data_IF_849980935916
#
_entry.id   IF_849980935916
#
_cell.length_a   1.000
_cell.length_b   1.000
_cell.length_c   1.000
_cell.angle_alpha   90.00
_cell.angle_beta   90.00
_cell.angle_gamma   90.00
#
_symmetry.space_group_name_H-M   'P 1'
#
loop_
_entity.id
_entity.type
_entity.pdbx_description
1 polymer ?
#
# COMPACT_ATOMS: atom_id res chain seq x y z
N UNK A 1 7.20 17.99 8.99
CA UNK A 1 8.29 16.37 9.12
C UNK A 1 7.52 15.36 9.53
N UNK A 2 6.68 15.25 10.53
CA UNK A 2 6.05 13.78 10.85
C UNK A 2 5.38 13.53 9.68
N UNK A 3 4.57 14.58 8.74
CA UNK A 3 3.53 14.07 7.74
C UNK A 3 4.29 12.82 7.03
N UNK A 4 5.83 13.85 6.62
CA UNK A 4 6.60 13.13 5.54
C UNK A 4 7.52 11.81 6.04
N UNK A 5 7.63 11.45 6.95
CA UNK A 5 7.92 10.31 7.63
C UNK A 5 7.11 9.45 7.40
N UNK A 6 6.09 9.55 7.74
CA UNK A 6 4.82 8.57 7.65
C UNK A 6 4.76 8.08 6.62
N UNK A 7 4.65 9.12 5.25
CA UNK A 7 3.96 8.77 3.67
C UNK A 7 5.62 8.25 3.64
N UNK A 8 6.80 8.32 4.00
CA UNK A 8 8.27 7.24 3.85
C UNK A 8 8.20 5.71 4.24
N UNK A 9 6.98 5.79 5.40
CA UNK A 9 6.79 4.70 6.58
C UNK A 9 5.64 3.69 5.89
N UNK A 10 5.11 4.69 5.02
CA UNK A 10 3.85 3.74 3.56
C UNK A 10 4.64 3.42 2.56
N UNK A 11 5.81 3.94 2.28
CA UNK A 11 6.40 3.53 1.37
C UNK A 11 7.24 2.46 1.57
N UNK A 12 7.85 2.34 2.59
CA UNK A 12 8.46 0.65 3.09
C UNK A 12 7.20 -0.56 3.73
N UNK A 13 6.12 0.02 3.51
CA UNK A 13 4.81 -1.03 3.66
C UNK A 13 4.58 -1.20 2.30
N UNK A 14 4.24 -0.92 1.30
CA UNK A 14 4.13 -0.90 0.01
C UNK A 14 4.95 -1.89 -0.49
N UNK A 15 6.45 -1.39 -0.18
CA UNK A 15 7.43 -2.34 -0.53
C UNK A 15 7.31 -3.59 -0.50
N UNK A 16 7.25 -3.82 1.12
CA UNK A 16 6.59 -4.69 1.44
C UNK A 16 5.56 -5.96 0.71
N UNK A 17 4.37 -5.04 0.20
CA UNK A 17 3.43 -5.52 -0.41
C UNK A 17 3.70 -5.85 -1.72
N UNK A 18 4.49 -4.88 -2.68
CA UNK A 18 5.07 -5.65 -3.89
C UNK A 18 5.99 -6.82 -3.73
N UNK A 19 6.99 -6.55 -2.77
CA UNK A 19 7.84 -7.70 -2.56
C UNK A 19 6.83 -9.27 -2.44
N UNK A 20 5.51 -9.39 -1.76
CA UNK A 20 5.17 -10.93 -1.20
C UNK A 20 4.03 -10.82 -2.71
N UNK A 21 3.74 -9.30 -3.03
CA UNK A 21 3.40 -9.88 -4.49
C UNK A 21 3.82 -10.40 -5.48
N UNK A 22 5.13 -10.23 -6.07
CA UNK A 22 6.24 -10.60 -6.79
C UNK A 22 6.83 -11.79 -6.40
N UNK A 23 6.65 -12.05 -4.44
CA UNK A 23 6.57 -13.87 -4.62
C UNK A 23 6.01 -14.34 -5.69
N UNK A 24 4.51 -14.43 -5.24
CA UNK A 24 3.19 -15.10 -5.48
C UNK A 24 3.17 -15.03 -6.88
N UNK A 25 3.55 -13.73 -8.00
CA UNK A 25 3.34 -13.46 -9.15
C UNK A 25 4.24 -14.37 -10.09
N UNK A 26 5.42 -15.48 -9.56
CA UNK A 26 6.58 -16.10 -10.47
C UNK A 26 5.50 -17.66 -10.72
N UNK A 27 4.66 -17.59 -9.54
CA UNK A 27 3.72 -19.06 -9.62
C UNK A 27 2.44 -18.89 -10.24
N UNK A 28 1.90 -18.34 -10.17
CA UNK A 28 0.30 -18.40 -10.14
C UNK A 28 -0.11 -17.13 -11.24
N UNK A 29 0.83 -16.41 -11.92
CA UNK A 29 0.87 -15.25 -12.92
C UNK A 29 -0.07 -14.13 -12.55
N UNK A 30 0.94 -13.05 -13.13
CA UNK A 30 0.50 -11.81 -12.43
C UNK A 30 -0.80 -11.23 -12.25
N UNK A 31 -1.86 -11.68 -13.37
CA UNK A 31 -3.44 -11.27 -13.16
C UNK A 31 -4.08 -11.60 -11.77
N UNK A 32 -3.76 -13.19 -11.63
CA UNK A 32 -4.37 -13.77 -10.47
C UNK A 32 -3.83 -12.77 -9.32
N UNK A 33 -2.79 -12.74 -8.79
CA UNK A 33 -2.27 -11.85 -7.99
C UNK A 33 -2.50 -10.26 -7.83
N UNK A 34 -2.66 -9.88 -8.90
CA UNK A 34 -3.19 -8.26 -8.88
C UNK A 34 -4.25 -7.94 -8.48
N UNK A 35 -5.59 -9.29 -8.58
CA UNK A 35 -7.26 -9.68 -8.41
C UNK A 35 -6.82 -9.97 -6.48
N UNK A 36 -5.88 -10.88 -6.56
CA UNK A 36 -6.11 -11.63 -4.93
C UNK A 36 -5.80 -10.22 -4.32
N UNK A 37 -4.46 -9.19 -4.39
CA UNK A 37 -4.38 -7.80 -4.04
C UNK A 37 -5.77 -6.89 -3.78
N UNK A 38 -6.03 -7.01 -4.81
CA UNK A 38 -7.36 -5.78 -5.00
C UNK A 38 -8.17 -6.46 -4.17
N UNK A 39 -8.64 -7.89 -3.85
CA UNK A 39 -9.53 -8.01 -3.16
C UNK A 39 -9.21 -8.19 -1.69
N UNK A 40 -8.00 -8.32 -1.18
CA UNK A 40 -7.62 -8.77 0.28
C UNK A 40 -7.84 -6.85 0.54
N UNK A 41 -7.34 -5.75 -0.24
CA UNK A 41 -7.23 -4.50 0.07
C UNK A 41 -8.77 -4.05 0.17
N UNK A 42 -9.73 -4.27 -0.55
CA UNK A 42 -11.25 -4.08 -0.65
C UNK A 42 -12.08 -5.11 0.93
N UNK A 43 -11.54 -5.88 1.57
CA UNK A 43 -12.21 -6.91 2.22
C UNK A 43 -11.51 -6.02 3.27
N UNK A 44 -10.50 -5.41 3.61
CA UNK A 44 -9.76 -4.89 4.50
C UNK A 44 -10.53 -4.26 4.68
N UNK A 45 -10.09 -3.02 3.67
CA UNK A 45 -11.03 -1.44 3.41
C UNK A 45 -12.45 -1.66 4.42
N UNK A 46 -13.17 -2.58 4.02
CA UNK A 46 -14.80 -2.48 3.97
C UNK A 46 -15.06 -3.10 5.57
N UNK A 47 -13.85 -3.93 5.62
CA UNK A 47 -14.01 -4.50 7.30
C UNK A 47 -14.15 -3.59 8.51
N UNK A 48 -12.84 -2.24 7.97
CA UNK A 48 -12.67 -1.47 8.70
C UNK A 48 -13.44 -0.19 8.85
N UNK A 49 -14.75 -0.09 7.61
CA UNK A 49 -15.66 1.07 8.22
C UNK A 49 -16.85 0.07 7.93
N UNK A 50 -16.86 -1.21 8.18
CA UNK A 50 -18.22 -1.86 9.09
C UNK A 50 -17.88 -1.62 10.63
N UNK A 51 -16.75 -2.00 11.01
CA UNK A 51 -15.97 -1.82 12.56
C UNK A 51 -16.27 -0.89 12.78
N UNK A 52 -15.54 0.10 12.26
CA UNK A 52 -15.94 2.16 12.59
C UNK A 52 -17.13 2.37 12.66
N UNK A 53 -18.27 1.86 11.60
CA UNK A 53 -19.96 2.10 12.11
C UNK A 53 -19.99 2.05 13.49
N UNK A 54 -19.97 0.27 14.19
CA UNK A 54 -20.19 -0.62 14.65
C UNK A 54 -20.51 -0.22 16.28
N UNK A 55 -18.58 0.58 15.88
CA UNK A 55 -17.79 0.96 17.41
C UNK A 55 -18.12 2.17 17.65
N UNK A 56 -17.58 3.00 16.48
CA UNK A 56 -17.78 4.78 16.38
C UNK A 56 -19.03 5.62 16.47
N UNK A 57 -20.06 4.60 15.87
CA UNK A 57 -21.51 5.28 15.73
C UNK A 57 -20.96 6.41 14.41
N UNK A 58 -19.45 5.99 13.43
CA UNK A 58 -19.54 7.27 12.67
C UNK A 58 -20.98 7.09 12.04
N UNK A 59 -21.16 8.24 11.40
CA UNK A 59 -22.55 8.89 10.42
C UNK A 59 -21.86 8.74 9.11
N UNK A 60 -22.16 7.60 8.07
CA UNK A 60 -21.89 7.36 6.94
C UNK A 60 -22.58 8.24 5.91
N UNK A 61 -23.85 8.94 6.68
CA UNK A 61 -25.08 9.27 5.44
C UNK A 61 -24.24 9.73 4.17
N UNK A 62 -23.17 10.92 4.24
CA UNK A 62 -22.27 11.59 2.88
C UNK A 62 -22.14 10.14 2.15
N UNK A 63 -21.60 9.17 2.49
CA UNK A 63 -21.20 7.88 1.83
C UNK A 63 -22.25 7.38 1.13
N UNK A 64 -24.02 7.32 1.71
CA UNK A 64 -24.63 6.63 1.16
C UNK A 64 -24.96 7.29 0.10
N UNK A 65 -24.99 8.42 -0.43
CA UNK A 65 -24.90 9.51 -1.31
C UNK A 65 -24.46 8.82 -3.07
N UNK A 66 -23.41 8.17 -2.24
CA UNK A 66 -22.28 8.05 -3.81
C UNK A 66 -22.18 6.44 -3.94
N UNK A 67 -22.04 5.77 -2.71
CA UNK A 67 -22.54 4.18 -2.82
C UNK A 67 -23.54 3.81 -1.65
N UNK A 68 -24.11 2.93 -1.96
CA UNK A 68 -25.22 2.98 -0.61
C UNK A 68 -24.63 1.65 0.34
N UNK A 69 -24.57 1.81 1.51
CA UNK A 69 -23.80 0.81 2.85
C UNK A 69 -23.84 -0.37 2.31
N UNK A 70 -25.17 -0.77 2.13
CA UNK A 70 -25.57 -2.27 1.79
C UNK A 70 -24.57 -3.00 0.49
N UNK A 71 -24.25 -1.83 -0.42
CA UNK A 71 -23.54 -2.60 -1.36
C UNK A 71 -22.22 -2.63 -1.28
N UNK A 72 -21.76 -1.54 -0.35
CA UNK A 72 -20.13 -1.69 0.09
C UNK A 72 -20.30 -3.14 1.15
N UNK A 73 -21.49 -3.41 2.53
CA UNK A 73 -21.60 -4.96 2.76
C UNK A 73 -21.16 -5.97 2.14
N UNK A 74 -21.81 -5.73 0.53
CA UNK A 74 -21.95 -6.63 -0.41
C UNK A 74 -20.76 -7.16 -1.00
N UNK A 75 -20.31 -5.86 -1.78
CA UNK A 75 -18.97 -6.20 -2.03
C UNK A 75 -17.73 -6.93 -0.76
N UNK A 76 -17.71 -5.91 -0.04
CA UNK A 76 -16.85 -6.71 1.17
C UNK A 76 -16.91 -8.07 1.61
N UNK A 77 -18.21 -8.76 1.20
CA UNK A 77 -18.60 -9.85 1.73
C UNK A 77 -17.99 -10.94 0.85
N UNK A 78 -18.33 -10.28 -0.43
CA UNK A 78 -18.08 -11.27 -1.30
C UNK A 78 -16.85 -11.41 -1.74
N UNK A 79 -16.03 -10.22 -1.86
CA UNK A 79 -14.45 -10.37 -1.81
C UNK A 79 -14.04 -11.32 -0.61
N UNK A 80 -14.67 -10.97 0.54
CA UNK A 80 -14.05 -12.04 1.93
C UNK A 80 -13.74 -13.23 1.56
N UNK A 81 -15.41 -13.73 1.19
CA UNK A 81 -15.46 -14.86 0.47
C UNK A 81 -14.17 -15.37 -0.32
N UNK A 82 -14.28 -14.69 -1.65
CA UNK A 82 -13.34 -14.76 -2.44
C UNK A 82 -11.50 -14.84 -1.80
N UNK A 83 -11.76 -15.13 -0.96
CA UNK A 83 -10.33 -14.90 -0.10
C UNK A 83 -10.35 -16.23 0.40
N UNK A 84 -11.55 -16.66 1.03
CA UNK A 84 -11.49 -17.68 1.93
C UNK A 84 -11.48 -19.07 1.17
N UNK A 85 -12.04 -18.96 -0.09
CA UNK A 85 -11.62 -19.97 -1.21
C UNK A 85 -9.99 -20.14 -1.33
N UNK A 86 -9.48 -19.31 -1.79
CA UNK A 86 -8.11 -19.31 -2.40
C UNK A 86 -7.02 -19.55 -0.76
N UNK A 87 -7.72 -19.77 0.43
CA UNK A 87 -6.63 -19.78 1.74
C UNK A 87 -5.94 -20.64 1.98
N UNK A 88 -6.75 -22.16 1.33
CA UNK A 88 -5.63 -23.40 2.01
C UNK A 88 -4.47 -23.29 0.68
N UNK A 89 -5.09 -22.18 -0.68
CA UNK A 89 -4.02 -22.22 -1.79
C UNK A 89 -2.50 -21.46 -1.36
N UNK A 90 -3.09 -20.02 -0.53
CA UNK A 90 -1.97 -19.46 -0.09
C UNK A 90 -1.11 -19.06 1.22
N UNK A 91 0.19 -18.84 1.15
CA UNK A 91 0.83 -18.88 2.20
C UNK A 91 0.23 -17.75 3.27
N UNK A 92 -0.11 -18.10 4.27
CA UNK A 92 -1.13 -17.12 5.20
C UNK A 92 -0.51 -15.75 5.35
N UNK A 93 1.01 -15.46 5.47
CA UNK A 93 1.18 -13.93 5.33
C UNK A 93 1.23 -13.03 4.09
N UNK A 94 0.23 -14.03 2.92
CA UNK A 94 0.14 -13.43 1.48
C UNK A 94 -0.96 -12.31 1.73
N UNK A 95 -2.17 -12.99 2.71
CA UNK A 95 -3.00 -11.79 3.30
C UNK A 95 -2.72 -10.74 4.01
N UNK A 96 -1.69 -10.79 4.43
CA UNK A 96 -1.10 -8.97 4.85
C UNK A 96 -0.94 -8.21 4.08
N UNK A 97 -0.84 -8.87 2.46
CA UNK A 97 -1.04 -7.27 1.53
C UNK A 97 -2.07 -6.34 1.70
N UNK A 98 -3.09 -6.80 1.75
CA UNK A 98 -4.03 -5.88 1.70
C UNK A 98 -3.82 -5.06 3.34
N UNK A 99 -3.63 -5.25 4.24
CA UNK A 99 -2.97 -4.05 4.71
C UNK A 99 -1.57 -3.06 4.75
N UNK A 100 -1.07 -3.54 4.15
CA UNK A 100 0.10 -2.48 3.59
C UNK A 100 -0.74 -1.83 2.55
N UNK A 101 -1.67 -2.00 1.45
CA UNK A 101 -2.32 -1.38 0.72
C UNK A 101 -3.25 -0.52 0.83
N UNK A 102 -3.53 -0.88 2.26
CA UNK A 102 -4.64 0.06 2.98
C UNK A 102 -3.81 1.11 3.58
N UNK A 103 -2.72 1.02 3.95
CA UNK A 103 -2.20 2.45 4.56
C UNK A 103 -1.30 3.09 3.44
N UNK A 104 -1.50 3.26 2.28
CA UNK A 104 -1.17 4.02 1.28
C UNK A 104 -2.80 4.49 1.00
N UNK A 105 -3.67 3.89 0.72
CA UNK A 105 -5.10 4.19 0.18
C UNK A 105 -5.44 5.64 1.38
N UNK A 106 -5.30 4.97 2.74
CA UNK A 106 -5.53 5.77 4.45
C UNK A 106 -4.49 6.96 4.81
N UNK A 107 -3.37 6.55 4.13
CA UNK A 107 -2.19 7.50 4.04
C UNK A 107 -2.73 8.52 3.02
N UNK A 108 -3.20 7.84 2.19
CA UNK A 108 -3.00 9.64 0.85
C UNK A 108 -4.60 10.03 1.11
N UNK A 109 -5.15 9.34 1.52
CA UNK A 109 -6.45 10.47 1.77
C UNK A 109 -6.18 11.39 3.38
N UNK A 110 -5.28 11.08 4.13
CA UNK A 110 -4.94 11.75 5.38
C UNK A 110 -4.02 12.68 5.22
N UNK A 111 -2.75 12.30 4.58
CA UNK A 111 -1.37 13.06 4.63
C UNK A 111 -1.60 14.19 2.74
N UNK A 112 -2.05 13.99 2.07
CA UNK A 112 -2.31 14.55 0.76
C UNK A 112 -2.70 16.24 1.04
N UNK A 113 -4.05 15.99 1.36
CA UNK A 113 -4.63 17.29 2.25
C UNK A 113 -3.49 18.04 2.59
N UNK A 114 -2.85 17.71 3.25
CA UNK A 114 -1.49 18.69 4.17
C UNK A 114 -0.30 18.90 3.75
N UNK A 115 0.40 17.55 3.18
CA UNK A 115 1.39 17.77 2.13
C UNK A 115 1.60 18.39 0.89
N UNK A 116 0.33 17.75 0.12
CA UNK A 116 0.39 18.11 -1.20
C UNK A 116 0.58 16.68 -1.94
N UNK A 117 -0.08 16.50 -3.23
CA UNK A 117 0.33 14.77 -4.08
C UNK A 117 1.15 14.81 -4.07
N UNK A 118 2.31 15.93 -4.74
CA UNK A 118 3.53 15.35 -5.06
C UNK A 118 4.20 15.18 -4.03
N UNK A 119 4.31 15.70 -3.14
CA UNK A 119 5.09 15.47 -1.95
C UNK A 119 4.82 14.15 -1.57
N UNK A 120 3.38 13.82 -1.09
CA UNK A 120 3.24 12.98 -0.82
C UNK A 120 3.94 11.25 -1.44
N UNK A 121 3.54 11.04 -3.01
CA UNK A 121 4.17 10.33 -3.62
C UNK A 121 5.34 10.35 -3.99
N UNK A 122 6.33 11.38 -3.84
CA UNK A 122 8.05 11.45 -3.68
C UNK A 122 8.14 10.80 -2.33
N UNK A 123 7.67 11.12 -1.29
CA UNK A 123 7.53 10.33 -0.52
C UNK A 123 7.51 8.99 -0.29
N UNK A 124 6.43 8.59 -0.65
CA UNK A 124 6.17 6.97 -0.62
C UNK A 124 7.57 6.50 -1.73
N UNK A 125 7.52 7.02 -2.78
CA UNK A 125 8.62 6.14 -3.82
C UNK A 125 9.74 5.95 -2.90
N UNK A 126 10.30 7.31 -2.19
CA UNK A 126 11.53 6.91 -1.81
C UNK A 126 11.45 5.83 -0.62
N UNK A 127 10.53 5.91 0.42
CA UNK A 127 10.73 4.80 1.11
C UNK A 127 10.28 3.24 0.04
N UNK A 128 9.48 2.88 -0.83
CA UNK A 128 9.15 1.32 -1.48
C UNK A 128 10.53 1.61 -2.19
N UNK A 129 11.39 2.64 -2.46
CA UNK A 129 12.76 2.27 -3.43
C UNK A 129 13.79 1.89 -2.47
N UNK A 130 13.90 2.02 -1.17
CA UNK A 130 14.56 1.91 -0.29
C UNK A 130 14.29 0.39 0.36
N UNK A 131 13.01 0.31 0.76
CA UNK A 131 12.39 -1.04 1.22
C UNK A 131 12.67 -1.96 0.28
N UNK A 132 12.53 -1.68 -0.94
CA UNK A 132 12.91 -2.75 -1.95
C UNK A 132 14.02 -3.31 -2.39
N UNK A 133 14.95 -2.38 -2.13
CA UNK A 133 16.52 -2.78 -2.04
C UNK A 133 17.07 -3.27 -1.02
N UNK A 134 16.40 -3.34 0.42
CA UNK A 134 16.33 -4.14 1.32
C UNK A 134 15.87 -5.59 1.02
N UNK A 135 14.13 -5.59 0.55
CA UNK A 135 13.90 -6.49 0.74
C UNK A 135 14.36 -7.61 -0.03
N UNK A 136 14.93 -6.79 -1.51
CA UNK A 136 15.66 -7.81 -2.29
C UNK A 136 16.92 -8.55 -1.96
N UNK A 137 17.64 -7.73 -0.82
CA UNK A 137 18.62 -7.91 -0.50
C UNK A 137 18.61 -9.86 0.12
N UNK A 138 17.89 -9.11 1.02
CA UNK A 138 17.46 -10.60 1.87
C UNK A 138 16.70 -11.76 1.46
N UNK A 139 16.18 -11.41 0.15
CA UNK A 139 15.73 -12.40 -0.49
C UNK A 139 13.70 -12.53 0.13
N UNK A 140 13.08 -11.51 0.58
CA UNK A 140 12.56 -11.66 1.02
C UNK A 140 11.00 -12.30 0.64
N UNK A 141 10.23 -13.67 1.64
CA UNK A 141 9.30 -14.00 0.90
C UNK A 141 9.93 -15.29 -0.36
N UNK A 142 10.64 -15.78 -0.41
CA UNK A 142 11.13 -16.89 -1.18
C UNK A 142 11.61 -15.84 -2.34
N UNK A 143 11.49 -14.37 -2.56
CA UNK A 143 12.34 -13.97 -4.03
C UNK A 143 14.08 -14.39 -3.87
N UNK A 144 14.04 -14.38 -5.49
CA UNK A 144 16.10 -14.25 -5.49
C UNK A 144 16.58 -13.57 -4.78
N UNK A 145 17.69 -13.45 -4.37
CA UNK A 145 18.33 -12.47 -3.62
C UNK A 145 19.50 -11.62 -4.82
N UNK A 146 19.03 -10.02 -4.71
CA UNK A 146 19.90 -9.48 -5.46
C UNK A 146 20.48 -8.82 -4.75
N UNK A 147 22.29 -8.63 -5.34
CA UNK A 147 23.20 -8.39 -4.49
C UNK A 147 22.66 -7.24 -4.43
N UNK A 148 23.48 -5.96 -3.49
CA UNK A 148 23.46 -4.86 -3.04
C UNK A 148 24.58 -4.02 -4.14
N UNK A 149 24.16 -3.31 -5.09
CA UNK A 149 25.20 -2.91 -6.41
C UNK A 149 25.56 -1.33 -5.66
N UNK A 150 26.61 -1.34 -6.09
CA UNK A 150 26.97 0.83 -5.71
C UNK A 150 26.35 1.44 -6.72
N UNK A 151 25.67 0.98 -7.70
CA UNK A 151 24.50 1.56 -8.97
C UNK A 151 23.23 1.71 -8.06
N UNK A 152 22.72 0.71 -7.13
CA UNK A 152 21.58 0.86 -6.71
C UNK A 152 21.58 2.20 -5.46
N UNK A 153 22.76 1.80 -4.98
CA UNK A 153 22.98 3.05 -3.67
C UNK A 153 22.46 4.48 -4.55
N UNK A 154 23.94 4.75 -5.82
CA UNK A 154 23.61 5.92 -6.51
C UNK A 154 21.96 6.13 -7.09
N UNK A 155 21.13 5.29 -7.41
CA UNK A 155 19.96 5.28 -7.49
C UNK A 155 18.94 5.86 -6.71
N UNK A 156 19.31 5.29 -5.41
CA UNK A 156 18.50 5.83 -4.02
C UNK A 156 18.89 7.32 -3.70
N UNK A 157 20.12 7.25 -3.81
CA UNK A 157 20.48 9.11 -3.63
C UNK A 157 19.93 9.42 -4.76
N UNK A 158 19.97 9.19 -6.26
CA UNK A 158 19.35 10.20 -7.27
C UNK A 158 17.41 10.41 -6.67
N UNK A 159 16.97 9.59 -6.41
CA UNK A 159 15.51 9.22 -5.48
C UNK A 159 15.54 10.64 -4.58
N UNK A 160 16.39 10.43 -3.27
CA UNK A 160 16.40 11.15 -2.41
C UNK A 160 17.01 12.41 -3.21
N UNK A 161 17.79 12.56 -4.16
CA UNK A 161 17.39 14.16 -4.42
C UNK A 161 16.43 15.07 -5.34
N UNK A 162 15.86 14.23 -5.83
CA UNK A 162 14.31 14.21 -6.74
C UNK A 162 13.76 14.74 -5.54
N UNK A 163 13.52 14.18 -4.37
CA UNK A 163 12.80 14.50 -3.38
C UNK A 163 12.69 15.81 -2.91
N UNK A 164 14.28 16.23 -2.49
CA UNK A 164 14.63 17.48 -2.31
C UNK A 164 14.35 18.53 -2.94
N UNK A 165 14.64 18.17 -4.70
CA UNK A 165 14.19 19.07 -5.57
C UNK A 165 12.61 19.58 -5.76
N UNK A 166 11.95 18.42 -5.67
CA UNK A 166 10.55 18.70 -5.59
C UNK A 166 9.74 19.39 -4.28
N UNK A 167 10.42 19.12 -3.14
CA UNK A 167 9.95 20.22 -1.73
C UNK A 167 10.36 21.23 -1.77
N UNK A 168 11.69 21.47 -2.28
CA UNK A 168 11.87 22.76 -2.61
C UNK A 168 11.35 23.44 -3.74
N UNK A 169 11.16 22.76 -4.71
CA UNK A 169 10.24 23.62 -5.81
C UNK A 169 8.51 23.55 -4.65
N UNK A 170 7.69 23.14 -3.72
CA UNK A 170 6.80 23.60 -3.43
C UNK A 170 6.96 24.55 -2.65
N UNK A 171 8.13 24.95 -2.06
CA UNK A 171 8.48 26.05 -1.14
C UNK A 171 8.42 27.47 -1.55
N UNK A 172 8.50 27.34 -3.03
CA UNK A 172 8.35 28.48 -3.61
C UNK A 172 6.64 29.05 -3.82
N UNK A 173 5.83 28.17 -3.30
CA UNK A 173 4.11 28.21 -4.00
C UNK A 173 3.82 28.72 -2.51
N UNK A 174 4.41 28.75 -1.49
CA UNK A 174 3.63 29.69 -0.37
C UNK A 174 4.09 30.84 -0.16
#
# INVERSE_FOLDING_TARGET
>A
MVSLLLAVLIGLAMATQWSILGSLGRERGSLQIAWFSGLTTLSVLGLLVIANRVFSGADYSAFNSIVRYEWLFIITLVGSIGLVTVANSLPWWSFCSGLFGLALIVGAAYLVPRIGVAEFFVAVTLGSAIGGVILDHIGAFGNPTILFSPLRILGLLAIMLGVLLVRIGNFWQE
#
